data_IF_420274569357
#
_entry.id   IF_420274569357
#
_cell.length_a   1.000
_cell.length_b   1.000
_cell.length_c   1.000
_cell.angle_alpha   90.00
_cell.angle_beta   90.00
_cell.angle_gamma   90.00
#
_symmetry.space_group_name_H-M   'P 1'
#
loop_
_entity.id
_entity.type
_entity.pdbx_description
1 polymer ?
#
# COMPACT_ATOMS: atom_id res chain seq x y z
N UNK A 1 -8.69 -1.34 -28.92
CA UNK A 1 -8.79 -0.51 -29.66
C UNK A 1 -10.02 0.20 -30.39
N UNK A 2 -11.20 -0.54 -29.97
CA UNK A 2 -12.15 -0.16 -30.37
C UNK A 2 -13.21 0.85 -29.30
N UNK A 3 -12.48 0.42 -27.82
CA UNK A 3 -13.04 1.21 -26.80
C UNK A 3 -12.92 3.15 -26.82
N UNK A 4 -11.81 3.26 -27.11
CA UNK A 4 -11.31 4.81 -27.49
C UNK A 4 -12.13 5.46 -28.56
N UNK A 5 -12.37 4.28 -29.62
CA UNK A 5 -13.25 5.22 -30.77
C UNK A 5 -14.66 5.42 -30.02
N UNK A 6 -15.28 4.63 -29.57
CA UNK A 6 -16.56 4.84 -28.76
C UNK A 6 -16.33 6.36 -28.16
N UNK A 7 -15.70 6.39 -27.20
CA UNK A 7 -15.21 7.19 -26.49
C UNK A 7 -14.96 8.76 -27.03
N UNK A 8 -14.16 8.24 -28.39
CA UNK A 8 -13.55 9.47 -29.05
C UNK A 8 -15.58 10.43 -29.59
N UNK A 9 -15.98 9.08 -30.07
CA UNK A 9 -17.14 9.48 -30.59
C UNK A 9 -18.34 10.01 -30.11
N UNK A 10 -18.14 9.59 -28.69
CA UNK A 10 -19.52 10.21 -27.59
C UNK A 10 -18.62 11.38 -27.12
N UNK A 11 -17.70 12.03 -26.73
CA UNK A 11 -16.96 13.29 -26.54
C UNK A 11 -16.91 14.29 -27.78
N UNK A 12 -17.42 13.92 -28.51
CA UNK A 12 -17.39 14.68 -29.96
C UNK A 12 -19.19 15.59 -30.19
N UNK A 13 -20.09 14.61 -29.49
CA UNK A 13 -20.99 15.10 -29.26
C UNK A 13 -22.00 15.32 -27.60
N UNK A 14 -20.91 15.27 -26.74
CA UNK A 14 -21.05 14.86 -25.29
C UNK A 14 -20.15 15.74 -24.73
N UNK A 15 -20.77 16.56 -23.60
CA UNK A 15 -19.38 17.27 -23.01
C UNK A 15 -19.56 16.66 -21.34
N UNK A 16 -19.08 15.18 -21.16
CA UNK A 16 -19.03 14.85 -20.06
C UNK A 16 -18.32 15.66 -19.18
N UNK A 17 -18.55 16.08 -18.01
CA UNK A 17 -18.20 16.49 -16.68
C UNK A 17 -17.62 15.66 -15.73
N UNK A 18 -18.00 15.12 -15.54
CA UNK A 18 -18.08 13.90 -14.82
C UNK A 18 -16.77 13.37 -14.84
N UNK A 19 -16.46 13.28 -13.56
CA UNK A 19 -15.18 13.08 -12.76
C UNK A 19 -15.20 10.81 -13.01
N UNK A 20 -15.88 10.74 -12.70
CA UNK A 20 -16.00 9.08 -12.98
C UNK A 20 -16.11 8.78 -14.33
N UNK A 21 -16.53 9.23 -15.20
CA UNK A 21 -16.38 9.29 -17.09
C UNK A 21 -14.75 9.55 -17.12
N UNK A 22 -13.95 10.70 -16.54
CA UNK A 22 -12.69 11.09 -16.54
C UNK A 22 -11.76 9.62 -16.51
N UNK A 23 -12.72 9.05 -15.04
CA UNK A 23 -11.66 8.04 -14.70
C UNK A 23 -11.61 6.79 -15.70
N UNK A 24 -12.59 6.31 -16.13
CA UNK A 24 -12.98 5.36 -16.99
C UNK A 24 -12.03 5.82 -18.71
N UNK A 25 -12.09 7.06 -18.73
CA UNK A 25 -11.16 7.12 -20.08
C UNK A 25 -10.11 6.86 -19.65
N UNK A 26 -9.45 7.90 -18.38
CA UNK A 26 -8.09 7.47 -18.19
C UNK A 26 -7.41 5.44 -18.06
N UNK A 27 -8.33 5.05 -17.55
CA UNK A 27 -7.83 3.09 -17.49
C UNK A 27 -7.74 2.55 -18.73
N UNK A 28 -8.80 3.20 -19.01
CA UNK A 28 -8.60 2.82 -20.85
C UNK A 28 -7.63 3.32 -21.97
N UNK A 29 -7.37 4.59 -21.57
CA UNK A 29 -6.43 5.09 -22.03
C UNK A 29 -4.96 4.42 -21.61
N UNK A 30 -5.03 4.60 -20.31
CA UNK A 30 -3.77 3.57 -20.35
C UNK A 30 -2.87 2.25 -20.27
N UNK A 31 -4.23 1.30 -20.38
CA UNK A 31 -4.11 0.54 -20.67
C UNK A 31 -3.83 0.15 -22.54
N UNK A 32 -4.46 0.79 -23.37
CA UNK A 32 -4.45 1.47 -24.77
C UNK A 32 -2.44 1.86 -24.71
N UNK A 33 -2.35 2.36 -23.91
CA UNK A 33 -0.74 3.12 -23.99
C UNK A 33 0.09 1.96 -24.24
N UNK A 34 0.02 1.32 -22.69
CA UNK A 34 0.80 -0.18 -22.17
C UNK A 34 0.62 -1.13 -23.14
N UNK A 35 -0.61 -1.46 -23.73
CA UNK A 35 -0.81 -2.09 -25.16
C UNK A 35 0.53 -1.92 -26.29
N UNK A 36 0.33 -0.32 -26.57
CA UNK A 36 0.95 0.02 -27.57
C UNK A 36 2.42 -0.08 -27.20
N UNK A 37 2.82 -0.12 -26.01
CA UNK A 37 4.11 0.32 -25.64
C UNK A 37 4.86 -1.67 -25.63
N UNK A 38 3.69 -2.05 -25.26
CA UNK A 38 4.33 -3.59 -25.46
C UNK A 38 4.31 -4.39 -27.14
N UNK A 39 3.35 -3.63 -27.78
CA UNK A 39 3.44 -3.94 -29.29
C UNK A 39 4.68 -3.38 -29.95
N UNK A 40 5.56 -2.17 -29.53
CA UNK A 40 6.55 -1.92 -29.92
C UNK A 40 7.83 -2.26 -29.65
N UNK A 41 7.71 -3.20 -29.17
CA UNK A 41 8.64 -3.68 -28.19
C UNK A 41 8.84 -5.11 -28.24
N UNK A 42 7.43 -5.58 -28.55
CA UNK A 42 7.43 -7.02 -29.29
C UNK A 42 7.58 -6.99 -31.00
N UNK A 43 7.32 -6.35 -31.80
CA UNK A 43 7.58 -5.72 -33.03
C UNK A 43 9.01 -5.21 -33.12
N UNK A 44 9.53 -4.23 -32.79
CA UNK A 44 10.76 -3.51 -33.48
C UNK A 44 11.84 -3.79 -32.26
N UNK A 45 11.43 -4.01 -31.00
CA UNK A 45 12.38 -4.91 -30.33
C UNK A 45 13.16 -3.01 -29.72
N UNK A 46 12.37 -1.95 -29.51
CA UNK A 46 12.91 -0.83 -29.27
C UNK A 46 12.21 -0.56 -27.72
N UNK A 47 12.68 -0.06 -27.04
CA UNK A 47 13.04 0.10 -25.40
C UNK A 47 12.48 1.88 -25.69
N UNK A 48 11.15 1.93 -25.10
CA UNK A 48 10.75 2.98 -25.38
C UNK A 48 10.37 3.46 -23.70
N UNK A 49 11.39 2.89 -22.62
CA UNK A 49 11.22 3.28 -21.05
C UNK A 49 11.67 4.39 -20.66
N UNK A 50 12.69 4.96 -21.82
CA UNK A 50 12.98 6.08 -21.53
C UNK A 50 12.67 7.39 -21.74
N UNK A 51 11.15 7.31 -22.31
CA UNK A 51 10.52 8.52 -22.64
C UNK A 51 9.34 8.55 -21.52
N UNK A 52 9.28 7.54 -20.24
CA UNK A 52 8.70 7.76 -19.28
C UNK A 52 7.08 8.07 -19.55
N UNK A 53 6.52 7.02 -21.00
CA UNK A 53 5.50 7.17 -21.31
C UNK A 53 3.89 6.61 -19.92
N UNK A 54 3.41 8.07 -19.55
CA UNK A 54 2.62 7.55 -18.44
C UNK A 54 1.78 8.94 -18.73
N UNK A 55 0.35 8.72 -18.84
CA UNK A 55 -0.84 9.38 -18.51
C UNK A 55 -0.87 9.82 -17.37
N UNK A 56 -1.03 11.56 -17.41
CA UNK A 56 -0.78 12.07 -16.30
C UNK A 56 -2.72 11.85 -15.98
N UNK A 57 -2.35 11.70 -14.45
CA UNK A 57 -3.67 11.77 -13.71
C UNK A 57 -4.73 13.21 -14.10
N UNK A 58 -5.52 13.04 -14.16
CA UNK A 58 -6.71 14.32 -14.38
C UNK A 58 -6.87 14.56 -12.54
N UNK A 59 -5.95 15.50 -12.26
CA UNK A 59 -6.42 15.56 -10.82
C UNK A 59 -6.56 14.93 -9.80
N UNK A 60 -6.03 14.98 -8.41
CA UNK A 60 -6.23 13.59 -7.62
C UNK A 60 -7.11 13.57 -7.08
N UNK A 61 -8.50 12.42 -7.66
CA UNK A 61 -9.56 12.55 -7.13
C UNK A 61 -9.17 11.61 -5.97
N UNK A 62 -9.73 12.31 -4.40
CA UNK A 62 -10.52 12.06 -3.65
C UNK A 62 -11.31 10.41 -3.88
N UNK A 63 -10.51 9.48 -3.39
CA UNK A 63 -11.28 7.90 -3.89
C UNK A 63 -13.20 8.10 -3.96
N UNK A 64 -13.66 8.69 -3.23
CA UNK A 64 -14.55 9.10 -2.98
C UNK A 64 -15.52 10.10 -4.25
N UNK A 65 -14.85 10.86 -4.89
CA UNK A 65 -15.42 12.11 -5.56
C UNK A 65 -15.55 10.99 -7.15
N UNK A 66 -14.58 10.35 -7.24
CA UNK A 66 -14.89 9.70 -8.82
C UNK A 66 -14.96 8.01 -8.56
N UNK A 67 -15.96 8.02 -7.66
CA UNK A 67 -16.64 6.51 -7.12
C UNK A 67 -18.15 6.45 -8.28
N UNK A 68 -18.12 5.22 -8.73
CA UNK A 68 -19.21 4.82 -9.31
C UNK A 68 -20.61 5.69 -9.03
N UNK A 69 -21.44 6.56 -9.86
CA UNK A 69 -22.74 6.69 -9.03
C UNK A 69 -23.66 5.79 -8.62
N UNK A 70 -24.15 5.84 -7.61
CA UNK A 70 -25.65 4.58 -6.94
C UNK A 70 -26.66 4.90 -8.08
N UNK A 71 -26.80 6.01 -9.25
CA UNK A 71 -27.63 5.67 -10.14
C UNK A 71 -27.03 6.40 -10.97
N UNK A 72 -27.02 5.88 -12.41
CA UNK A 72 -26.48 6.38 -13.84
C UNK A 72 -27.74 6.97 -14.41
N UNK A 73 -29.10 7.29 -13.99
CA UNK A 73 -30.01 7.75 -14.53
C UNK A 73 -29.91 8.97 -14.90
N UNK A 74 -29.12 9.69 -14.22
CA UNK A 74 -28.95 11.51 -14.52
C UNK A 74 -28.05 11.33 -16.12
N UNK A 75 -27.28 10.61 -16.14
CA UNK A 75 -26.57 10.62 -17.38
C UNK A 75 -27.36 10.86 -18.90
N UNK A 76 -26.80 11.23 -19.67
CA UNK A 76 -27.67 10.92 -21.22
C UNK A 76 -27.53 9.63 -21.64
N UNK A 77 -28.95 8.55 -21.97
CA UNK A 77 -29.08 7.46 -22.50
C UNK A 77 -27.88 7.60 -23.17
N UNK A 78 -27.24 8.35 -24.17
CA UNK A 78 -26.10 7.75 -24.98
C UNK A 78 -24.60 7.42 -24.41
N UNK A 79 -24.64 8.15 -22.63
CA UNK A 79 -23.62 8.12 -21.85
C UNK A 79 -24.08 6.72 -21.20
N UNK A 80 -25.40 6.36 -21.02
CA UNK A 80 -25.48 5.41 -20.25
C UNK A 80 -24.88 3.76 -21.14
N UNK A 81 -25.80 4.00 -22.30
CA UNK A 81 -25.04 3.15 -23.50
C UNK A 81 -23.78 2.68 -23.69
N UNK A 82 -23.17 4.03 -23.38
CA UNK A 82 -21.58 3.75 -23.69
C UNK A 82 -20.82 3.09 -22.13
N UNK A 83 -21.54 3.60 -21.16
CA UNK A 83 -20.67 2.62 -20.10
C UNK A 83 -21.43 1.36 -19.76
N UNK A 84 -22.56 1.16 -20.31
CA UNK A 84 -22.82 -0.60 -20.29
C UNK A 84 -21.96 -1.05 -21.40
N UNK A 85 -21.80 -0.69 -22.32
CA UNK A 85 -20.63 -1.20 -23.24
C UNK A 85 -19.22 -1.32 -22.51
N UNK A 86 -18.81 -0.74 -22.07
CA UNK A 86 -17.20 -0.47 -21.55
C UNK A 86 -17.49 -1.73 -20.57
N UNK A 87 -18.29 -1.34 -19.52
CA UNK A 87 -18.55 -2.58 -18.20
C UNK A 87 -18.74 -4.35 -19.03
N UNK A 88 -19.68 -4.47 -20.27
CA UNK A 88 -19.14 -5.58 -20.74
C UNK A 88 -18.38 -5.98 -21.30
N UNK A 89 -17.06 -5.17 -21.55
CA UNK A 89 -15.54 -5.32 -22.35
C UNK A 89 -14.47 -5.48 -20.99
N UNK A 90 -14.73 -5.32 -19.96
CA UNK A 90 -14.64 -5.44 -19.01
C UNK A 90 -14.91 -6.91 -18.41
N UNK A 91 -16.23 -6.92 -18.47
CA UNK A 91 -15.97 -8.41 -18.17
C UNK A 91 -15.83 -9.78 -19.25
N UNK A 92 -15.40 -9.37 -20.52
CA UNK A 92 -14.31 -9.92 -21.44
C UNK A 92 -13.26 -10.56 -21.00
N UNK A 93 -12.89 -9.50 -20.33
CA UNK A 93 -10.97 -9.18 -19.98
C UNK A 93 -10.72 -9.78 -19.17
N UNK A 94 -11.49 -10.80 -18.10
CA UNK A 94 -10.94 -11.51 -17.08
C UNK A 94 -10.60 -12.79 -17.19
N UNK A 95 -10.19 -13.04 -18.41
CA UNK A 95 -9.80 -14.25 -19.09
C UNK A 95 -8.04 -14.52 -19.13
N UNK A 96 -7.83 -14.54 -18.35
CA UNK A 96 -6.31 -14.98 -17.22
C UNK A 96 -4.98 -14.79 -18.04
N UNK A 97 -5.19 -14.83 -19.37
CA UNK A 97 -3.67 -14.98 -20.33
C UNK A 97 -3.57 -14.15 -22.05
N UNK A 98 -4.45 -13.05 -21.34
CA UNK A 98 -4.29 -12.34 -22.70
C UNK A 98 -2.94 -11.22 -22.27
N UNK A 99 -1.84 -11.03 -23.08
CA UNK A 99 -0.57 -10.23 -23.15
C UNK A 99 -1.13 -8.60 -23.15
N UNK A 100 -2.66 -8.34 -23.84
CA UNK A 100 -2.91 -7.31 -24.21
C UNK A 100 -4.42 -6.83 -23.15
N UNK A 101 -4.05 -5.77 -22.43
CA UNK A 101 -5.61 -5.61 -21.40
C UNK A 101 -6.41 -4.51 -21.91
N UNK A 102 -7.29 -4.40 -21.99
CA UNK A 102 -8.25 -3.81 -22.57
C UNK A 102 -8.43 -2.85 -21.30
N UNK A 103 -8.92 -2.97 -20.53
CA UNK A 103 -8.69 -1.87 -18.89
C UNK A 103 -7.72 -2.09 -17.98
N UNK A 104 -7.35 -1.17 -17.70
CA UNK A 104 -6.27 -0.85 -16.27
C UNK A 104 -6.85 -0.30 -14.90
N UNK A 105 -6.95 -0.37 -13.85
CA UNK A 105 -7.49 -0.24 -12.95
C UNK A 105 -6.50 0.77 -12.47
N UNK A 106 -6.73 2.00 -12.11
CA UNK A 106 -6.34 3.18 -11.62
C UNK A 106 -6.09 3.59 -9.69
N UNK A 107 -5.20 2.82 -8.94
CA UNK A 107 -5.53 3.29 -7.42
C UNK A 107 -4.35 4.00 -7.26
N UNK A 108 -4.98 5.30 -6.55
CA UNK A 108 -4.21 6.66 -5.94
C UNK A 108 -4.41 6.26 -4.59
N UNK A 109 -2.87 5.77 -4.02
CA UNK A 109 -2.63 5.23 -2.65
C UNK A 109 -1.91 7.20 -2.64
N UNK A 110 -2.73 7.58 -1.13
CA UNK A 110 -1.91 8.54 -0.72
C UNK A 110 -1.18 7.98 0.48
N UNK A 111 0.29 8.11 0.13
CA UNK A 111 1.47 8.01 1.14
C UNK A 111 2.01 9.04 1.89
N UNK A 112 1.47 9.17 3.47
CA UNK A 112 2.45 10.18 3.75
C UNK A 112 3.72 9.82 3.70
N UNK A 113 4.62 11.25 3.03
CA UNK A 113 5.52 10.42 2.53
C UNK A 113 7.35 10.60 3.08
N UNK A 114 7.52 9.56 3.35
CA UNK A 114 8.43 8.52 3.30
C UNK A 114 8.91 7.40 2.34
N UNK A 115 8.59 7.56 1.04
CA UNK A 115 9.03 5.65 0.37
C UNK A 115 7.68 5.61 -0.46
N UNK A 116 7.91 5.75 -1.76
CA UNK A 116 7.11 5.48 -3.11
C UNK A 116 6.85 3.30 -3.10
N UNK A 117 5.81 3.07 -3.13
CA UNK A 117 5.20 1.90 -3.49
C UNK A 117 5.06 1.16 -2.05
N UNK A 118 3.45 0.87 -2.31
CA UNK A 118 2.60 -0.07 -1.35
C UNK A 118 1.62 -0.56 -1.48
N UNK A 119 1.56 -1.74 -2.33
CA UNK A 119 0.21 -2.06 -2.59
C UNK A 119 -0.34 -3.10 -1.34
N UNK A 120 -1.65 -3.02 -1.12
CA UNK A 120 -2.85 -3.05 -0.12
C UNK A 120 -2.77 -4.73 0.83
N UNK A 121 -2.47 -5.15 1.60
CA UNK A 121 -3.51 -5.92 2.49
C UNK A 121 -3.70 -5.80 3.74
N UNK A 122 -4.49 -6.23 4.70
CA UNK A 122 -5.34 -6.06 5.89
C UNK A 122 -5.04 -6.83 7.29
N UNK A 123 -4.83 -5.81 7.94
CA UNK A 123 -4.63 -6.38 9.60
C UNK A 123 -5.56 -5.81 10.78
N UNK A 124 -6.02 -7.07 11.05
CA UNK A 124 -7.06 -7.27 12.14
C UNK A 124 -8.34 -7.98 11.88
N UNK A 125 -8.73 -8.99 13.20
CA UNK A 125 -9.42 -9.97 13.32
C UNK A 125 -11.31 -8.87 13.79
N UNK A 126 -11.49 -7.77 13.26
CA UNK A 126 -12.59 -7.04 13.92
C UNK A 126 -13.47 -6.67 12.18
N UNK A 127 -14.71 -6.94 11.81
CA UNK A 127 -15.02 -7.13 11.03
C UNK A 127 -15.66 -6.31 10.47
N UNK A 128 -15.52 -4.16 11.47
CA UNK A 128 -16.04 -3.18 11.08
C UNK A 128 -15.05 -2.26 11.23
N UNK A 129 -13.46 -3.07 11.47
CA UNK A 129 -12.91 -2.02 11.33
C UNK A 129 -11.39 -1.50 10.01
N UNK A 130 -11.93 -0.58 9.35
CA UNK A 130 -10.75 0.25 8.49
C UNK A 130 -9.03 -0.79 8.61
N UNK A 131 -9.11 -1.20 7.43
CA UNK A 131 -8.08 -2.03 6.66
C UNK A 131 -6.79 -1.26 7.31
N UNK A 132 -6.25 -1.03 8.44
CA UNK A 132 -4.74 -0.71 8.58
C UNK A 132 -3.60 -1.66 7.90
N UNK A 133 -2.69 -1.61 6.74
CA UNK A 133 -1.87 -1.91 6.51
C UNK A 133 -0.50 -1.86 7.24
N UNK A 134 0.11 -2.82 7.66
CA UNK A 134 1.51 -2.53 8.60
C UNK A 134 2.33 -3.68 7.36
N UNK A 135 3.14 -3.47 6.83
CA UNK A 135 3.95 -4.39 6.63
C UNK A 135 5.12 -4.98 7.52
N UNK A 136 5.91 -6.34 7.56
CA UNK A 136 6.79 -6.63 8.10
C UNK A 136 7.97 -5.89 8.52
N UNK A 137 8.34 -4.96 7.62
CA UNK A 137 9.56 -3.93 7.76
C UNK A 137 9.16 -2.89 8.20
N UNK A 138 7.89 -2.24 7.82
CA UNK A 138 7.34 -1.15 8.96
C UNK A 138 7.20 -1.41 10.46
N UNK A 139 6.53 -2.72 10.49
CA UNK A 139 7.26 -3.01 11.92
C UNK A 139 8.47 -3.19 12.55
N UNK A 140 9.39 -3.61 11.38
CA UNK A 140 10.75 -3.22 12.07
C UNK A 140 11.06 -1.89 12.44
N UNK A 141 10.74 -1.20 11.83
CA UNK A 141 10.59 0.47 11.84
C UNK A 141 10.09 0.85 13.06
N UNK A 142 8.95 0.45 13.57
CA UNK A 142 8.73 0.75 14.70
C UNK A 142 8.85 -0.35 15.79
N UNK A 143 10.07 -1.10 15.60
CA UNK A 143 10.88 -1.62 17.03
C UNK A 143 12.55 -1.91 16.62
N UNK A 144 12.84 -0.72 16.06
CA UNK A 144 14.37 -0.71 15.28
C UNK A 144 15.42 -1.83 16.50
N UNK A 145 15.05 -1.71 17.87
CA UNK A 145 16.04 -2.00 18.94
C UNK A 145 16.36 -3.69 18.90
N UNK A 146 17.35 -3.71 18.59
CA UNK A 146 17.51 -5.43 19.10
C UNK A 146 17.69 -5.58 20.82
N UNK A 147 18.56 -6.81 21.33
CA UNK A 147 18.90 -7.09 22.79
C UNK A 147 19.95 -6.26 22.66
N UNK A 148 20.99 -6.42 21.94
CA UNK A 148 21.90 -6.10 22.58
C UNK A 148 21.90 -3.67 22.50
N UNK A 149 21.28 -3.28 21.93
CA UNK A 149 21.07 -1.73 21.46
C UNK A 149 20.14 -1.71 22.86
N UNK A 150 19.10 -2.42 23.34
CA UNK A 150 18.16 -2.32 24.89
C UNK A 150 19.36 -2.10 25.63
N UNK A 151 19.91 -3.23 25.89
CA UNK A 151 21.04 -3.31 27.02
C UNK A 151 21.61 -2.09 27.03
N UNK A 152 22.38 -1.93 26.18
CA UNK A 152 23.24 -0.56 25.42
C UNK A 152 22.28 0.80 26.10
N UNK A 153 21.05 0.69 25.59
CA UNK A 153 20.52 2.00 26.14
C UNK A 153 20.27 2.12 27.54
N UNK A 154 20.00 0.96 28.16
CA UNK A 154 19.54 1.23 29.15
C UNK A 154 20.95 0.94 30.49
N UNK A 155 22.14 0.68 29.90
CA UNK A 155 23.39 0.87 30.69
C UNK A 155 23.56 2.52 30.58
N UNK A 156 23.18 3.55 29.22
CA UNK A 156 23.61 4.87 28.77
C UNK A 156 23.22 5.81 30.05
N UNK A 157 21.27 4.97 29.25
CA UNK A 157 20.17 6.21 30.58
C UNK A 157 20.30 5.90 32.06
N UNK A 158 20.44 5.00 32.36
CA UNK A 158 20.47 4.55 34.00
C UNK A 158 22.04 4.17 34.81
N UNK A 159 21.89 4.50 36.09
CA UNK A 159 23.15 4.92 36.97
C UNK A 159 23.14 3.19 37.70
N UNK A 160 21.84 2.60 38.33
CA UNK A 160 21.83 1.22 38.48
C UNK A 160 21.81 0.27 37.71
N UNK A 161 21.78 0.62 36.40
CA UNK A 161 21.39 -0.58 35.07
C UNK A 161 22.85 -1.45 35.61
N UNK A 162 22.34 -3.25 35.76
CA UNK A 162 22.90 -4.27 35.52
C UNK A 162 22.89 -5.25 34.88
N UNK A 163 23.05 -6.18 33.91
CA UNK A 163 22.27 -6.88 33.24
C UNK A 163 22.10 -8.35 34.18
N UNK A 164 21.68 -7.96 35.36
CA UNK A 164 21.44 -9.38 36.45
C UNK A 164 19.97 -9.93 36.37
N UNK A 165 19.70 -10.97 37.34
CA UNK A 165 18.29 -11.51 37.34
C UNK A 165 17.14 -10.73 37.49
N UNK A 166 17.17 -10.00 38.00
CA UNK A 166 16.23 -9.00 38.05
C UNK A 166 15.66 -8.59 36.69
N UNK A 167 16.40 -7.69 35.85
CA UNK A 167 16.78 -6.94 34.61
C UNK A 167 15.73 -8.36 34.04
N UNK A 168 16.17 -9.54 33.13
CA UNK A 168 15.74 -10.73 32.84
C UNK A 168 14.57 -10.95 33.21
N UNK A 169 13.94 -10.83 34.58
CA UNK A 169 12.68 -11.22 35.13
C UNK A 169 11.75 -9.82 34.63
N UNK A 170 11.80 -8.47 34.76
CA UNK A 170 11.23 -7.66 34.28
C UNK A 170 10.91 -7.58 32.98
N UNK A 171 12.17 -7.85 31.89
CA UNK A 171 12.12 -8.28 30.66
C UNK A 171 11.43 -9.02 30.12
N UNK A 172 11.32 -10.33 30.86
CA UNK A 172 10.24 -11.46 30.14
C UNK A 172 9.14 -11.15 30.86
N UNK A 173 8.16 -10.20 31.72
CA UNK A 173 6.93 -9.61 31.72
C UNK A 173 6.67 -9.05 30.88
N UNK A 174 7.42 -7.88 30.35
CA UNK A 174 7.13 -7.01 29.57
C UNK A 174 6.95 -7.45 27.88
N UNK A 175 7.94 -8.80 27.84
CA UNK A 175 7.68 -9.53 26.25
C UNK A 175 6.69 -10.18 26.40
N UNK A 176 5.71 -10.31 27.00
CA UNK A 176 4.69 -11.42 26.73
C UNK A 176 3.57 -10.29 25.90
N UNK A 177 3.59 -9.44 26.65
CA UNK A 177 2.74 -8.10 25.64
C UNK A 177 3.61 -7.52 24.31
N UNK A 178 2.84 -7.58 22.85
CA UNK A 178 2.85 -7.57 22.07
C UNK A 178 3.07 -6.11 21.64
N UNK A 179 2.89 -5.61 22.99
CA UNK A 179 3.18 -4.02 22.14
C UNK A 179 4.80 -3.18 22.67
N UNK A 180 5.05 -3.81 23.11
CA UNK A 180 7.15 -4.10 23.73
C UNK A 180 8.16 -4.63 22.88
N UNK A 181 7.67 -6.12 22.56
CA UNK A 181 8.36 -6.85 21.69
C UNK A 181 7.65 -7.72 20.43
N UNK A 182 8.20 -7.70 19.56
CA UNK A 182 8.06 -8.75 18.51
C UNK A 182 8.90 -9.87 18.13
N UNK A 183 8.71 -11.04 18.23
CA UNK A 183 9.31 -11.88 17.57
C UNK A 183 9.69 -12.54 16.02
N UNK A 184 10.59 -12.27 15.47
CA UNK A 184 10.84 -12.73 14.20
C UNK A 184 11.63 -13.92 14.33
N UNK A 185 10.58 -14.85 13.62
CA UNK A 185 11.58 -15.83 12.85
C UNK A 185 12.19 -16.02 11.40
N UNK A 186 13.78 -16.79 11.91
CA UNK A 186 14.32 -16.55 10.25
C UNK A 186 13.87 -17.22 9.52
N UNK A 187 13.03 -18.50 9.35
CA UNK A 187 11.93 -18.81 8.69
C UNK A 187 10.61 -18.82 9.20
N UNK A 188 9.42 -17.99 8.20
CA UNK A 188 8.27 -18.04 8.56
C UNK A 188 7.79 -19.41 8.78
N UNK A 189 7.67 -20.04 8.12
CA UNK A 189 7.33 -21.31 7.85
C UNK A 189 7.77 -22.89 8.64
N UNK A 190 8.75 -21.95 9.46
CA UNK A 190 9.25 -23.22 10.54
C UNK A 190 9.32 -22.93 11.79
N UNK A 191 8.25 -22.94 13.06
CA UNK A 191 8.53 -22.40 14.48
C UNK A 191 9.41 -22.48 15.05
N UNK A 192 10.44 -23.92 14.25
CA UNK A 192 11.51 -24.53 15.43
C UNK A 192 12.97 -23.29 14.94
N UNK A 193 12.50 -22.40 13.67
CA UNK A 193 13.85 -21.56 13.21
C UNK A 193 14.25 -20.78 14.21
N UNK A 194 15.53 -20.41 14.12
CA UNK A 194 16.03 -19.42 15.01
C UNK A 194 15.16 -18.40 15.30
N UNK A 195 14.86 -17.66 16.58
CA UNK A 195 14.24 -16.00 16.67
C UNK A 195 14.86 -15.02 17.26
N UNK A 196 14.79 -13.73 16.68
CA UNK A 196 14.92 -13.00 17.10
C UNK A 196 13.99 -11.61 17.66
N UNK A 197 14.86 -11.38 18.59
CA UNK A 197 13.59 -10.34 19.30
C UNK A 197 14.19 -8.82 19.07
N UNK A 198 12.98 -8.13 18.54
CA UNK A 198 13.07 -6.70 18.63
C UNK A 198 12.18 -6.02 19.52
N UNK A 199 12.57 -4.82 20.11
CA UNK A 199 12.26 -3.80 20.74
C UNK A 199 11.54 -2.37 20.59
N UNK A 200 10.19 -2.21 20.75
CA UNK A 200 9.80 -0.83 21.14
C UNK A 200 10.24 -0.06 21.68
N UNK A 201 10.90 1.62 21.32
CA UNK A 201 11.64 2.26 22.22
C UNK A 201 10.60 2.77 23.12
N UNK A 202 9.24 2.05 22.99
CA UNK A 202 8.45 2.50 24.27
C UNK A 202 8.68 1.83 25.62
N UNK A 203 9.44 0.65 25.00
CA UNK A 203 10.04 0.10 26.53
C UNK A 203 10.61 0.67 27.57
N UNK A 204 11.08 1.85 27.15
CA UNK A 204 12.35 2.06 28.15
C UNK A 204 11.48 3.12 29.06
N UNK A 205 9.75 3.62 29.08
CA UNK A 205 9.35 3.78 30.07
C UNK A 205 8.68 3.24 31.60
N UNK A 206 8.51 1.97 30.81
CA UNK A 206 8.15 1.01 31.78
C UNK A 206 9.85 0.41 32.61
N UNK A 207 10.28 0.85 31.86
CA UNK A 207 12.12 0.62 32.82
C UNK A 207 12.28 1.63 33.92
N UNK A 208 12.14 2.82 33.26
CA UNK A 208 11.82 3.94 33.96
C UNK A 208 11.40 3.87 35.58
N UNK A 209 10.69 3.49 35.70
CA UNK A 209 9.74 2.63 36.92
C UNK A 209 10.56 1.83 37.54
N UNK A 210 11.78 1.31 37.16
CA UNK A 210 12.46 0.26 38.20
C UNK A 210 13.43 0.63 38.64
N UNK A 211 14.22 1.99 37.28
CA UNK A 211 15.72 2.36 37.53
C UNK A 211 15.60 3.57 37.41
N UNK A 212 17.15 4.29 38.00
CA UNK A 212 17.18 5.33 38.50
C UNK A 212 17.61 5.97 37.65
N UNK A 213 17.34 7.57 36.57
CA UNK A 213 17.59 7.58 35.50
C UNK A 213 19.14 8.67 35.99
N UNK A 214 20.08 8.72 34.96
CA UNK A 214 21.49 8.94 35.46
C UNK A 214 20.90 10.90 35.00
N UNK A 215 21.02 11.40 35.88
CA UNK A 215 20.74 13.18 35.53
C UNK A 215 22.34 13.39 35.11
N UNK A 216 21.84 14.44 33.70
CA UNK A 216 22.86 14.63 33.01
C UNK A 216 23.38 16.12 33.84
N UNK A 217 24.25 16.34 34.44
CA UNK A 217 24.94 17.88 34.38
C UNK A 217 25.16 18.33 33.45
#
# INVERSE_FOLDING_TARGET
MLALIEIRDNAAHFINKDLYIGRRVLEIGTASLRNYLFLVTDWFQVDLTSYNFFLMPISFYHGFEAAEPATRTHYPVQVQKLLTYLDSLEQQDVADDAKQHVVLRLETKLVRGKDTSAVAFRWTDDPKAPAVMVREEDVLKSYPMTYRDLANTLKRRYVNFLENKDFLKIRQALEKENKYSIVRFLHPSNPNSSKQRFYNPNILQEFDKHYVRRIKS
#
